data_IF_798457429849
#
_entry.id   IF_798457429849
#
_cell.length_a   1.000
_cell.length_b   1.000
_cell.length_c   1.000
_cell.angle_alpha   90.00
_cell.angle_beta   90.00
_cell.angle_gamma   90.00
#
_symmetry.space_group_name_H-M   'P 1'
#
loop_
_entity.id
_entity.type
_entity.pdbx_description
1 polymer ?
#
# COMPACT_ATOMS: atom_id res chain seq x y z
N UNK A 1 -20.15 5.11 33.18
CA UNK A 1 -20.54 4.31 31.93
C UNK A 1 -21.59 4.66 31.19
N UNK A 2 -23.20 4.66 30.77
CA UNK A 2 -23.96 5.19 30.53
C UNK A 2 -23.73 6.14 29.65
N UNK A 3 -22.66 7.45 29.45
CA UNK A 3 -22.33 8.33 28.74
C UNK A 3 -21.39 7.94 27.65
N UNK A 4 -20.20 7.04 27.87
CA UNK A 4 -19.43 6.67 27.22
C UNK A 4 -19.72 5.16 26.01
N UNK A 5 -20.93 4.24 26.31
CA UNK A 5 -21.80 3.81 25.84
C UNK A 5 -22.85 4.60 24.55
N UNK A 6 -23.05 5.28 25.00
CA UNK A 6 -24.30 6.93 24.04
C UNK A 6 -23.23 6.94 22.78
N UNK A 7 -22.05 8.04 23.89
CA UNK A 7 -21.17 8.25 22.48
C UNK A 7 -21.04 6.87 21.36
N UNK A 8 -20.27 5.54 21.90
CA UNK A 8 -20.18 4.38 21.26
C UNK A 8 -21.37 4.85 20.00
N UNK A 9 -22.36 4.42 20.07
CA UNK A 9 -23.65 4.31 19.82
C UNK A 9 -23.91 4.88 18.31
N UNK A 10 -23.71 6.49 19.43
CA UNK A 10 -23.66 7.58 18.48
C UNK A 10 -22.67 7.83 17.40
N UNK A 11 -21.39 6.88 17.19
CA UNK A 11 -19.85 7.28 16.55
C UNK A 11 -20.34 6.20 15.06
N UNK A 12 -21.97 4.74 15.57
CA UNK A 12 -21.87 3.91 14.66
C UNK A 12 -23.41 4.46 13.74
N UNK A 13 -24.14 5.33 14.68
CA UNK A 13 -25.22 5.60 14.22
C UNK A 13 -24.91 6.93 12.77
N UNK A 14 -24.12 7.60 12.96
CA UNK A 14 -23.03 8.88 12.36
C UNK A 14 -21.76 8.29 11.15
N UNK A 15 -21.67 6.70 11.28
CA UNK A 15 -21.15 5.99 10.44
C UNK A 15 -19.50 6.40 11.00
N UNK A 16 -19.32 7.00 12.02
CA UNK A 16 -17.84 7.54 12.39
C UNK A 16 -16.92 6.56 13.05
N UNK A 17 -17.28 5.14 13.06
CA UNK A 17 -16.68 3.90 14.01
C UNK A 17 -15.29 3.94 13.40
N UNK A 18 -15.49 4.20 12.45
CA UNK A 18 -13.57 4.19 11.90
C UNK A 18 -12.72 4.78 12.80
N UNK A 19 -13.10 5.52 13.54
CA UNK A 19 -12.56 6.26 14.63
C UNK A 19 -12.04 5.38 16.09
N UNK A 20 -12.81 4.64 16.07
CA UNK A 20 -12.35 3.37 17.06
C UNK A 20 -11.53 2.36 16.58
N UNK A 21 -11.90 2.22 15.45
CA UNK A 21 -10.72 0.95 14.64
C UNK A 21 -9.32 1.36 14.78
N UNK A 22 -9.71 2.78 14.24
CA UNK A 22 -7.80 3.71 14.33
C UNK A 22 -7.11 3.33 15.42
N UNK A 23 -8.29 3.95 16.33
CA UNK A 23 -7.40 4.10 17.89
C UNK A 23 -7.29 2.75 18.38
N UNK A 24 -7.78 1.93 18.20
CA UNK A 24 -7.40 0.36 18.19
C UNK A 24 -6.83 0.09 17.84
N UNK A 25 -6.57 0.17 16.39
CA UNK A 25 -5.48 -0.32 15.30
C UNK A 25 -3.88 0.18 15.91
N UNK A 26 -4.31 1.66 16.26
CA UNK A 26 -2.73 2.04 16.72
C UNK A 26 -2.09 2.45 17.86
N UNK A 27 -3.19 3.19 18.47
CA UNK A 27 -3.27 3.40 19.80
C UNK A 27 -3.50 2.68 20.86
N UNK A 28 -3.91 1.83 20.71
CA UNK A 28 -3.91 0.59 22.24
C UNK A 28 -2.99 -0.18 21.41
N UNK A 29 -2.33 -0.70 20.95
CA UNK A 29 -1.18 -1.53 20.74
C UNK A 29 -0.21 -0.68 20.92
N UNK A 30 0.34 0.42 21.64
CA UNK A 30 1.13 1.32 21.75
C UNK A 30 2.38 2.03 21.32
N UNK A 31 1.19 2.16 19.62
CA UNK A 31 1.92 2.76 18.13
C UNK A 31 1.00 3.95 18.49
N UNK A 32 1.77 5.24 17.34
CA UNK A 32 1.92 6.26 17.27
C UNK A 32 1.20 6.61 15.86
N UNK A 33 1.56 5.61 14.86
CA UNK A 33 1.79 5.49 13.58
C UNK A 33 1.02 4.07 12.80
N UNK A 34 0.79 4.01 12.08
CA UNK A 34 0.13 2.81 11.05
C UNK A 34 1.44 2.23 10.40
N UNK A 35 1.59 1.20 10.21
CA UNK A 35 2.62 -0.16 10.18
C UNK A 35 2.13 -1.37 8.71
N UNK A 36 3.27 -2.16 7.85
CA UNK A 36 2.70 -2.70 6.84
C UNK A 36 1.68 -3.41 7.44
N UNK A 37 1.46 -4.26 8.43
CA UNK A 37 1.19 -5.21 8.83
C UNK A 37 -0.73 -4.99 8.88
N UNK A 38 -0.64 -3.39 9.32
CA UNK A 38 -2.28 -2.98 9.61
C UNK A 38 -3.57 -3.40 8.75
N UNK A 39 -3.16 -3.56 7.47
CA UNK A 39 -4.01 -3.96 6.67
C UNK A 39 -5.05 -5.02 6.77
N UNK A 40 -4.58 -5.73 7.62
CA UNK A 40 -5.70 -6.97 8.54
C UNK A 40 -6.41 -6.79 9.09
N UNK A 41 -6.55 -5.22 9.74
CA UNK A 41 -7.14 -4.45 10.83
C UNK A 41 -8.44 -3.75 9.97
N UNK A 42 -8.44 -3.34 8.54
CA UNK A 42 -9.23 -3.01 7.61
C UNK A 42 -10.15 -3.97 7.06
N UNK A 43 -11.35 -4.03 6.30
CA UNK A 43 -11.78 -4.62 5.40
C UNK A 43 -11.11 -4.31 4.30
N UNK A 44 -10.69 -5.67 3.23
CA UNK A 44 -9.86 -5.41 2.11
C UNK A 44 -11.51 -6.07 1.11
N UNK A 45 -11.01 -5.00 -0.26
CA UNK A 45 -11.70 -5.62 -0.98
C UNK A 45 -10.88 -5.80 -2.37
N UNK A 46 -11.31 -7.01 -2.83
CA UNK A 46 -10.22 -7.84 -3.74
C UNK A 46 -10.70 -6.94 -5.02
N UNK A 47 -10.01 -6.68 -5.61
CA UNK A 47 -10.89 -5.74 -7.42
C UNK A 47 -9.68 -7.32 -8.13
N UNK A 48 -10.44 -7.75 -9.15
CA UNK A 48 -10.42 -8.60 -10.39
C UNK A 48 -9.23 -8.35 -11.18
N UNK A 49 -8.65 -8.99 -10.86
CA UNK A 49 -7.11 -9.29 -11.94
C UNK A 49 -7.42 -9.70 -13.39
N UNK A 50 -6.97 -8.46 -14.04
CA UNK A 50 -7.04 -8.95 -15.77
C UNK A 50 -5.94 -9.87 -16.02
N UNK A 51 -5.63 -9.67 -17.49
CA UNK A 51 -4.67 -10.40 -18.11
C UNK A 51 -3.35 -10.45 -17.46
N UNK A 52 -3.09 -11.42 -16.81
CA UNK A 52 -0.72 -10.74 -16.23
C UNK A 52 -0.22 -10.54 -17.55
N UNK A 53 0.54 -9.43 -16.90
CA UNK A 53 1.50 -8.91 -17.47
C UNK A 53 2.75 -9.14 -17.10
N UNK A 54 3.78 -9.87 -16.92
CA UNK A 54 4.60 -9.77 -15.75
C UNK A 54 5.59 -8.89 -16.79
N UNK A 55 7.00 -8.71 -15.90
CA UNK A 55 7.96 -8.17 -16.20
C UNK A 55 8.65 -9.47 -16.52
N UNK A 56 9.45 -9.30 -17.53
CA UNK A 56 10.90 -10.18 -18.19
C UNK A 56 11.66 -10.10 -16.97
N UNK A 57 12.39 -11.64 -16.81
CA UNK A 57 13.32 -11.71 -15.89
C UNK A 57 14.62 -11.50 -16.44
N UNK A 58 15.59 -10.86 -16.18
CA UNK A 58 17.04 -10.20 -16.90
C UNK A 58 17.69 -11.46 -16.64
N UNK A 59 18.38 -11.65 -18.04
CA UNK A 59 19.44 -12.74 -17.63
C UNK A 59 20.56 -12.80 -16.60
N UNK A 60 21.05 -11.12 -16.46
CA UNK A 60 21.48 -11.23 -15.16
C UNK A 60 20.87 -10.91 -13.88
N UNK A 61 19.86 -11.94 -13.43
CA UNK A 61 18.70 -11.85 -12.44
C UNK A 61 19.36 -11.98 -11.75
N UNK A 62 20.19 -11.35 -10.06
CA UNK A 62 20.30 -11.76 -9.07
C UNK A 62 22.03 -12.23 -9.08
N UNK A 63 22.22 -12.05 -10.19
CA UNK A 63 23.90 -11.86 -10.41
C UNK A 63 24.97 -11.50 -9.71
N UNK A 64 24.92 -10.00 -9.40
CA UNK A 64 25.50 -9.50 -8.37
C UNK A 64 24.93 -8.84 -7.22
N UNK A 65 25.77 -9.98 -6.41
CA UNK A 65 25.69 -9.64 -4.84
C UNK A 65 25.87 -8.11 -4.62
N UNK A 66 24.59 -8.25 -3.84
CA UNK A 66 24.84 -6.93 -2.75
C UNK A 66 25.79 -6.59 -1.94
N UNK A 67 25.97 -4.56 -1.73
CA UNK A 67 27.33 -4.13 -0.97
C UNK A 67 26.81 -4.42 0.33
N UNK A 68 28.10 -4.25 0.83
CA UNK A 68 27.80 -4.39 2.38
C UNK A 68 27.12 -2.55 2.92
N UNK A 69 27.30 -1.49 2.16
CA UNK A 69 26.66 -0.27 2.58
C UNK A 69 25.36 -0.69 2.04
N UNK A 70 24.81 -1.34 0.83
CA UNK A 70 23.44 -1.63 0.55
C UNK A 70 22.77 -2.69 1.75
N UNK A 71 23.31 -3.72 2.24
CA UNK A 71 23.02 -4.58 3.29
C UNK A 71 22.54 -3.80 4.54
N UNK A 72 23.77 -2.87 4.77
CA UNK A 72 23.41 -2.03 5.88
C UNK A 72 22.37 -1.34 6.18
N UNK A 73 22.23 -0.64 4.81
CA UNK A 73 20.90 0.29 4.48
C UNK A 73 19.65 -0.31 4.26
N UNK A 74 19.62 -1.54 4.03
CA UNK A 74 18.69 -2.29 4.15
C UNK A 74 17.94 -2.52 5.43
N UNK A 75 18.71 -2.87 6.26
CA UNK A 75 19.16 -3.52 8.12
C UNK A 75 18.28 -1.81 8.23
N UNK A 76 19.21 -0.91 8.25
CA UNK A 76 18.95 0.30 8.87
C UNK A 76 17.58 1.02 8.83
N UNK A 77 16.87 1.12 7.42
CA UNK A 77 15.70 1.05 6.94
C UNK A 77 14.42 -0.02 7.73
N UNK A 78 14.70 -1.26 7.84
CA UNK A 78 14.23 -1.85 7.82
C UNK A 78 12.89 -2.89 6.75
N UNK A 79 14.08 -2.63 5.35
CA UNK A 79 13.50 -3.01 4.39
C UNK A 79 12.74 -4.20 4.21
N UNK A 80 11.48 -4.24 3.78
CA UNK A 80 11.09 -5.93 3.28
C UNK A 80 11.12 -6.28 1.83
N UNK A 81 11.11 -5.36 0.86
CA UNK A 81 11.71 -6.12 -0.31
C UNK A 81 12.17 -5.00 -1.08
N UNK A 82 12.94 -5.34 -2.07
CA UNK A 82 14.26 -4.60 -3.02
C UNK A 82 14.02 -4.97 -4.44
N UNK A 83 13.81 -4.51 -5.25
CA UNK A 83 13.65 -4.37 -6.88
C UNK A 83 14.20 -3.48 -7.24
N UNK A 84 15.07 -3.54 -8.38
CA UNK A 84 15.54 -3.03 -10.05
C UNK A 84 15.28 -3.82 -10.93
N UNK A 85 14.51 -2.86 -11.68
CA UNK A 85 13.97 -2.97 -13.07
C UNK A 85 14.99 -2.22 -14.02
N UNK A 86 15.35 -2.87 -14.84
CA UNK A 86 16.45 -2.18 -15.58
C UNK A 86 16.24 -2.92 -17.10
N UNK A 87 16.17 -2.46 -18.37
CA UNK A 87 15.59 -2.12 -19.92
C UNK A 87 14.12 -3.30 -19.38
N UNK A 88 13.91 -2.89 -18.88
CA UNK A 88 11.83 -3.77 -18.86
C UNK A 88 11.88 -4.86 -18.13
N UNK A 89 13.16 -5.65 -17.66
CA UNK A 89 13.14 -6.54 -16.91
C UNK A 89 13.91 -6.52 -15.60
N UNK A 90 13.00 -7.41 -14.71
CA UNK A 90 13.72 -7.32 -13.39
C UNK A 90 15.34 -7.66 -13.24
N UNK A 91 15.99 -7.18 -12.99
CA UNK A 91 17.12 -7.35 -12.59
C UNK A 91 17.85 -8.09 -11.70
N UNK A 92 17.34 -7.11 -10.22
CA UNK A 92 17.27 -7.82 -9.19
C UNK A 92 16.09 -7.44 -8.36
N UNK A 93 15.98 -8.68 -7.66
CA UNK A 93 14.63 -8.80 -6.81
C UNK A 93 15.17 -9.23 -5.00
N UNK A 94 14.83 -9.22 -3.85
CA UNK A 94 15.37 -9.50 -2.60
C UNK A 94 13.75 -9.05 -1.40
N UNK A 95 14.34 -10.42 -0.60
CA UNK A 95 13.00 -9.92 0.08
C UNK A 95 13.55 -10.63 1.43
N UNK A 96 13.21 -9.69 2.63
CA UNK A 96 13.41 -9.72 4.11
C UNK A 96 12.44 -9.52 5.23
N UNK A 97 12.91 -9.93 6.06
CA UNK A 97 12.35 -10.41 7.44
C UNK A 97 11.21 -10.92 7.31
N UNK A 98 11.08 -11.98 6.42
CA UNK A 98 10.06 -13.62 6.19
C UNK A 98 8.92 -12.61 4.97
N UNK A 99 9.72 -11.37 4.10
CA UNK A 99 8.41 -11.05 3.17
C UNK A 99 9.14 -12.27 1.87
N UNK A 100 8.32 -12.00 1.28
CA UNK A 100 7.97 -12.67 -0.20
C UNK A 100 7.41 -11.88 -1.42
N UNK A 101 7.36 -12.32 -2.55
CA UNK A 101 6.41 -11.81 -3.70
C UNK A 101 5.50 -11.72 -3.41
N UNK A 102 4.85 -12.84 -2.34
CA UNK A 102 3.33 -13.12 -2.29
C UNK A 102 2.93 -12.23 -1.04
N UNK A 103 4.16 -11.74 -0.48
CA UNK A 103 3.41 -10.75 1.00
C UNK A 103 2.26 -9.96 0.38
N UNK A 104 1.72 -9.55 1.75
CA UNK A 104 1.16 -7.99 1.43
C UNK A 104 1.37 -7.28 2.41
N UNK A 105 1.09 -6.14 2.01
CA UNK A 105 1.64 -4.77 3.27
C UNK A 105 0.42 -4.23 2.89
N UNK A 106 -0.17 -2.94 3.58
CA UNK A 106 -0.15 -1.98 3.71
C UNK A 106 0.59 -0.32 2.64
N UNK A 107 0.38 0.23 2.04
CA UNK A 107 0.58 0.84 0.43
C UNK A 107 0.82 1.54 0.98
N UNK A 108 0.46 2.58 1.77
CA UNK A 108 0.84 3.94 2.38
C UNK A 108 0.62 5.25 1.23
N UNK A 109 1.25 5.74 1.28
CA UNK A 109 1.03 7.09 0.02
C UNK A 109 1.25 6.24 -1.19
N UNK A 110 2.56 5.25 -1.29
CA UNK A 110 2.10 4.07 -3.08
C UNK A 110 0.57 4.57 -3.32
N UNK A 111 -0.44 4.04 -2.56
CA UNK A 111 -1.73 4.02 -3.00
C UNK A 111 -2.37 5.42 -4.04
N UNK A 112 -1.55 6.69 -3.79
CA UNK A 112 -1.68 8.07 -4.89
C UNK A 112 -1.34 7.51 -6.44
N UNK A 113 -0.29 6.95 -6.44
CA UNK A 113 0.33 6.77 -7.92
C UNK A 113 -0.97 5.75 -8.37
N UNK A 114 -1.75 4.90 -8.07
CA UNK A 114 -2.60 3.83 -8.24
C UNK A 114 -4.16 5.27 -8.50
N UNK A 115 -4.12 5.81 -7.40
CA UNK A 115 -5.64 7.05 -7.90
C UNK A 115 -5.21 7.45 -9.15
N UNK A 116 -3.68 8.10 -9.40
CA UNK A 116 -3.55 8.99 -10.29
C UNK A 116 -3.42 8.44 -11.41
N UNK A 117 -3.38 7.25 -11.48
CA UNK A 117 -3.43 6.26 -12.72
C UNK A 117 -4.56 5.94 -12.89
N UNK A 118 -5.82 5.83 -11.90
CA UNK A 118 -7.29 5.91 -12.36
C UNK A 118 -8.10 6.96 -12.80
N UNK A 119 -7.29 7.80 -12.65
CA UNK A 119 -7.75 9.20 -13.29
C UNK A 119 -7.47 9.40 -14.36
N UNK A 120 -6.37 8.95 -14.73
CA UNK A 120 -5.88 9.12 -16.13
C UNK A 120 -6.53 7.98 -16.81
N UNK A 121 -7.02 6.72 -16.15
CA UNK A 121 -7.59 6.11 -16.98
C UNK A 121 -9.42 6.78 -17.23
N UNK A 122 -9.71 6.96 -16.52
CA UNK A 122 -10.87 8.24 -16.35
C UNK A 122 -11.35 9.27 -17.50
N UNK A 123 -10.30 9.92 -17.79
CA UNK A 123 -10.09 10.79 -18.81
C UNK A 123 -10.26 10.06 -19.83
N UNK A 124 -9.15 8.70 -20.43
CA UNK A 124 -8.95 7.83 -21.56
C UNK A 124 -10.52 7.73 -21.95
N UNK A 125 -11.36 7.30 -21.06
CA UNK A 125 -12.80 6.54 -21.13
C UNK A 125 -13.90 7.72 -21.22
N UNK A 126 -12.93 9.23 -21.34
CA UNK A 126 -14.36 10.12 -21.60
C UNK A 126 -14.94 10.13 -19.90
N UNK A 127 -14.82 9.81 -19.14
CA UNK A 127 -15.31 10.13 -17.67
C UNK A 127 -14.98 11.55 -17.49
N UNK A 128 -14.26 11.97 -17.30
CA UNK A 128 -13.28 13.12 -17.18
C UNK A 128 -13.19 13.68 -18.49
N UNK A 129 -14.02 15.42 -18.67
CA UNK A 129 -13.27 15.74 -19.77
C UNK A 129 -11.92 16.16 -20.30
N UNK A 130 -11.11 16.44 -18.82
CA UNK A 130 -9.86 16.95 -19.13
C UNK A 130 -9.22 17.44 -17.22
N UNK A 131 -7.95 17.73 -17.25
CA UNK A 131 -7.57 17.76 -16.31
C UNK A 131 -8.33 19.38 -15.28
N UNK A 132 -8.66 20.06 -16.30
CA UNK A 132 -9.07 21.69 -16.00
C UNK A 132 -10.53 21.51 -15.24
N UNK A 133 -11.52 20.14 -15.48
CA UNK A 133 -12.31 19.88 -14.94
C UNK A 133 -12.87 20.01 -13.55
N UNK A 134 -13.72 21.11 -13.24
CA UNK A 134 -13.81 21.26 -11.63
C UNK A 134 -14.56 20.01 -10.93
N UNK A 135 -13.75 19.52 -9.97
CA UNK A 135 -14.57 18.26 -8.88
C UNK A 135 -16.15 18.49 -8.50
N UNK A 136 -16.38 19.85 -8.66
CA UNK A 136 -17.67 20.43 -8.49
C UNK A 136 -18.81 20.02 -9.84
N UNK A 137 -18.08 19.56 -11.24
CA UNK A 137 -19.14 19.57 -12.28
C UNK A 137 -19.65 17.95 -12.76
#
# INVERSE_FOLDING_TARGET
MVIFSSLIILMYIFNVDYLIRAVRTIYLKGYTTAFLEDYKEFPNRTIKKGIAQPWAISKDYNSVPSTDVLNKTHKDLQTIAYLIIKNDSIWHESYFDGYSASSKSNSFSMAKSVVSAALGKAIMDGKIKSLDQKVSD
#
